data_IF_861777175647
#
_entry.id   IF_861777175647
#
_cell.length_a   1.000
_cell.length_b   1.000
_cell.length_c   1.000
_cell.angle_alpha   90.00
_cell.angle_beta   90.00
_cell.angle_gamma   90.00
#
_symmetry.space_group_name_H-M   'P 1'
#
loop_
_entity.id
_entity.type
_entity.pdbx_description
1 polymer ?
#
# COMPACT_ATOMS: atom_id res chain seq x y z
N UNK A 1 -27.83 2.83 -65.26
CA UNK A 1 -26.51 1.71 -64.03
C UNK A 1 -27.41 0.39 -63.61
N UNK A 2 -27.30 -0.38 -63.85
CA UNK A 2 -27.98 -1.90 -64.23
C UNK A 2 -28.22 -2.53 -63.18
N UNK A 3 -29.73 -2.59 -62.44
CA UNK A 3 -30.29 -2.93 -61.35
C UNK A 3 -29.79 -4.08 -60.88
N UNK A 4 -29.35 -5.25 -61.67
CA UNK A 4 -28.92 -6.19 -61.32
C UNK A 4 -27.31 -5.74 -60.25
N UNK A 5 -26.56 -4.94 -61.02
CA UNK A 5 -25.48 -4.80 -60.15
C UNK A 5 -25.85 -4.51 -58.30
N UNK A 6 -27.03 -3.08 -58.72
CA UNK A 6 -27.26 -2.84 -57.46
C UNK A 6 -27.61 -3.72 -56.15
N UNK A 7 -28.45 -4.74 -57.11
CA UNK A 7 -29.19 -6.10 -55.60
C UNK A 7 -28.10 -6.75 -55.33
N UNK A 8 -27.23 -7.11 -56.11
CA UNK A 8 -25.54 -7.45 -56.09
C UNK A 8 -25.19 -7.45 -54.45
N UNK A 9 -24.73 -5.49 -54.90
CA UNK A 9 -24.26 -4.92 -53.75
C UNK A 9 -25.24 -4.78 -52.31
N UNK A 10 -26.38 -4.96 -52.58
CA UNK A 10 -27.46 -4.78 -51.48
C UNK A 10 -27.24 -5.90 -50.76
N UNK A 11 -27.22 -7.00 -51.52
CA UNK A 11 -27.08 -8.74 -51.27
C UNK A 11 -25.65 -8.79 -49.91
N UNK A 12 -24.55 -7.91 -50.32
CA UNK A 12 -23.31 -8.42 -49.93
C UNK A 12 -23.19 -7.59 -48.33
N UNK A 13 -23.95 -6.39 -48.35
CA UNK A 13 -24.10 -5.52 -47.50
C UNK A 13 -24.73 -6.21 -46.24
N UNK A 14 -25.95 -7.04 -46.81
CA UNK A 14 -26.96 -7.93 -45.25
C UNK A 14 -25.59 -9.09 -45.07
N UNK A 15 -24.86 -9.55 -45.84
CA UNK A 15 -23.99 -10.26 -44.84
C UNK A 15 -22.57 -10.38 -44.15
N UNK A 16 -22.25 -9.18 -44.64
CA UNK A 16 -21.41 -8.12 -43.41
C UNK A 16 -21.77 -8.01 -42.49
N UNK A 17 -23.55 -8.00 -42.08
CA UNK A 17 -23.90 -7.19 -40.90
C UNK A 17 -24.25 -8.32 -39.86
N UNK A 18 -24.27 -9.70 -39.95
CA UNK A 18 -24.37 -11.18 -39.48
C UNK A 18 -22.98 -11.57 -38.17
N UNK A 19 -21.89 -10.63 -38.60
CA UNK A 19 -20.99 -11.19 -37.44
C UNK A 19 -21.34 -10.40 -36.49
N UNK A 20 -22.04 -10.76 -35.32
CA UNK A 20 -22.41 -10.29 -34.11
C UNK A 20 -20.78 -10.75 -33.55
N UNK A 21 -19.64 -10.02 -33.50
CA UNK A 21 -18.68 -10.02 -33.12
C UNK A 21 -19.26 -9.23 -31.66
N UNK A 22 -19.06 -10.67 -30.60
CA UNK A 22 -19.31 -10.47 -29.43
C UNK A 22 -18.41 -9.36 -28.64
N UNK A 23 -18.09 -8.29 -28.99
CA UNK A 23 -17.67 -6.85 -28.38
C UNK A 23 -17.56 -6.75 -26.64
N UNK A 24 -17.44 -8.30 -26.13
CA UNK A 24 -16.51 -7.77 -24.97
C UNK A 24 -15.38 -7.29 -25.31
N UNK A 25 -15.57 -6.23 -24.11
CA UNK A 25 -14.04 -5.60 -24.07
C UNK A 25 -12.84 -6.30 -24.68
N UNK A 26 -12.10 -6.48 -25.50
CA UNK A 26 -10.99 -7.14 -25.87
C UNK A 26 -9.90 -7.20 -24.31
N UNK A 27 -8.99 -7.83 -24.42
CA UNK A 27 -7.84 -7.97 -23.20
C UNK A 27 -7.06 -6.76 -23.78
N UNK A 28 -7.14 -6.11 -25.15
CA UNK A 28 -6.17 -4.61 -25.27
C UNK A 28 -6.70 -3.90 -24.13
N UNK A 29 -8.61 -3.81 -24.73
CA UNK A 29 -8.85 -2.17 -24.60
C UNK A 29 -9.06 -2.08 -23.06
N UNK A 30 -8.79 -3.56 -22.24
CA UNK A 30 -8.84 -3.73 -20.85
C UNK A 30 -7.83 -3.42 -20.15
N UNK A 31 -6.00 -3.69 -21.11
CA UNK A 31 -4.95 -2.96 -20.95
C UNK A 31 -4.74 -1.51 -20.67
N UNK A 32 -5.31 -0.69 -21.66
CA UNK A 32 -6.43 0.99 -21.89
C UNK A 32 -6.37 1.28 -20.92
N UNK A 33 -7.55 0.75 -20.66
CA UNK A 33 -8.17 1.51 -19.49
C UNK A 33 -7.84 0.64 -18.10
N UNK A 34 -6.48 -0.16 -17.54
CA UNK A 34 -5.87 -0.18 -16.63
C UNK A 34 -5.80 1.15 -15.30
N UNK A 35 -6.44 1.27 -14.88
CA UNK A 35 -6.04 2.12 -13.63
C UNK A 35 -4.52 1.70 -12.97
N UNK A 36 -3.29 3.04 -13.48
CA UNK A 36 -2.20 2.49 -13.16
C UNK A 36 -1.91 2.33 -12.27
N UNK A 37 -3.15 2.12 -10.71
CA UNK A 37 -2.85 2.07 -9.16
C UNK A 37 -3.84 0.99 -8.66
N UNK A 38 -3.69 0.23 -9.41
CA UNK A 38 -5.17 -0.93 -8.92
C UNK A 38 -4.87 -1.70 -7.41
N UNK A 39 -5.22 -2.41 -6.89
CA UNK A 39 -4.81 -3.28 -5.38
C UNK A 39 -3.46 -3.78 -5.29
N UNK A 40 -3.02 -4.78 -6.96
CA UNK A 40 -1.58 -5.43 -6.91
C UNK A 40 -0.20 -4.44 -6.88
N UNK A 41 -1.05 -3.08 -7.29
CA UNK A 41 0.07 -1.83 -7.41
C UNK A 41 0.64 -2.07 -6.38
N UNK A 42 -0.16 -1.72 -5.32
CA UNK A 42 0.18 -0.85 -4.10
C UNK A 42 0.59 -2.43 -3.09
N UNK A 43 -0.04 -3.11 -3.63
CA UNK A 43 0.56 -4.89 -2.54
C UNK A 43 1.85 -4.81 -2.66
N UNK A 44 2.05 -4.71 -4.24
CA UNK A 44 3.87 -4.90 -4.56
C UNK A 44 4.46 -4.23 -3.86
N UNK A 45 4.24 -2.50 -3.98
CA UNK A 45 4.83 -1.89 -3.07
C UNK A 45 5.13 -1.50 -1.59
N UNK A 46 4.05 -2.15 -1.29
CA UNK A 46 4.28 -2.27 0.04
C UNK A 46 4.99 -3.87 0.86
N UNK A 47 4.98 -4.93 0.15
CA UNK A 47 5.76 -6.11 -0.13
C UNK A 47 7.76 -5.25 -0.63
N UNK A 48 7.91 -4.43 -1.44
CA UNK A 48 9.06 -3.72 -1.82
C UNK A 48 9.67 -3.14 -0.72
N UNK A 49 8.90 -2.51 0.38
CA UNK A 49 9.12 -1.34 1.73
C UNK A 49 9.54 -2.84 2.27
N UNK A 50 8.85 -3.81 2.69
CA UNK A 50 9.05 -4.48 3.80
C UNK A 50 10.16 -5.54 3.29
N UNK A 51 10.23 -5.79 2.32
CA UNK A 51 11.73 -6.45 1.92
C UNK A 51 12.90 -5.67 2.48
N UNK A 52 12.80 -4.16 2.01
CA UNK A 52 13.99 -3.66 2.02
C UNK A 52 14.06 -2.78 3.49
N UNK A 53 12.94 -2.99 3.98
CA UNK A 53 13.23 -2.65 5.63
C UNK A 53 13.80 -3.93 6.89
N UNK A 54 13.50 -5.53 5.73
CA UNK A 54 14.23 -6.21 6.49
C UNK A 54 15.64 -7.32 5.61
N UNK A 55 15.79 -6.64 5.00
CA UNK A 55 17.11 -7.09 4.19
C UNK A 55 18.77 -7.22 5.16
N UNK A 56 18.58 -6.55 6.34
CA UNK A 56 19.38 -6.45 7.24
C UNK A 56 19.53 -6.32 8.79
N UNK A 57 18.48 -7.28 9.07
CA UNK A 57 17.96 -7.20 10.87
C UNK A 57 18.38 -7.95 11.14
N UNK A 58 19.01 -8.96 10.68
CA UNK A 58 19.72 -10.45 11.70
C UNK A 58 19.94 -10.34 13.14
N UNK A 59 20.52 -9.29 13.21
CA UNK A 59 21.42 -8.45 14.48
C UNK A 59 20.55 -8.31 15.31
N UNK A 60 19.30 -8.21 14.96
CA UNK A 60 18.60 -7.61 16.06
C UNK A 60 17.05 -8.75 16.25
N UNK A 61 16.97 -9.11 18.01
CA UNK A 61 16.14 -10.32 18.59
C UNK A 61 14.56 -9.32 18.15
N UNK A 62 14.08 -9.01 16.95
CA UNK A 62 12.81 -8.39 16.67
C UNK A 62 11.57 -9.74 16.61
N UNK A 63 10.80 -10.07 17.74
CA UNK A 63 9.76 -10.84 17.57
C UNK A 63 8.16 -10.70 17.16
N UNK A 64 7.89 -9.43 17.95
CA UNK A 64 7.00 -8.37 17.84
C UNK A 64 6.90 -7.34 17.20
N UNK A 65 6.60 -6.32 16.40
CA UNK A 65 6.64 -5.19 15.62
C UNK A 65 5.15 -4.48 15.92
N UNK A 66 5.16 -3.33 15.94
CA UNK A 66 4.10 -2.31 15.84
C UNK A 66 4.02 -1.77 14.69
N UNK A 67 3.35 -1.45 13.73
CA UNK A 67 2.71 -0.70 12.81
C UNK A 67 1.45 0.01 12.99
N UNK A 68 2.28 1.74 12.76
CA UNK A 68 1.33 2.54 12.72
C UNK A 68 0.88 3.25 11.75
N UNK A 69 -0.44 3.72 11.69
CA UNK A 69 -0.62 4.30 10.63
C UNK A 69 -0.41 5.81 10.14
N UNK A 70 0.32 5.34 8.52
CA UNK A 70 1.19 6.19 7.94
C UNK A 70 0.72 7.70 8.17
N UNK A 71 1.38 8.91 8.14
CA UNK A 71 0.59 10.03 8.29
C UNK A 71 1.09 10.58 7.00
N UNK A 72 0.53 11.63 6.96
CA UNK A 72 0.76 13.26 5.87
C UNK A 72 2.06 13.91 6.10
N UNK A 73 1.91 15.08 5.71
CA UNK A 73 2.89 16.31 6.36
C UNK A 73 2.69 17.29 7.25
N UNK A 74 0.90 16.74 7.70
CA UNK A 74 0.48 17.49 8.68
C UNK A 74 0.23 16.51 10.38
N UNK A 75 1.01 15.47 10.29
CA UNK A 75 0.80 14.14 11.19
C UNK A 75 -0.71 13.65 11.10
N UNK A 76 -1.16 13.45 10.38
CA UNK A 76 -2.74 13.05 10.32
C UNK A 76 -2.40 12.10 9.60
N UNK A 77 -3.13 10.61 9.71
CA UNK A 77 -3.18 9.67 9.08
C UNK A 77 -4.29 9.79 7.78
N UNK A 78 -3.78 9.89 6.32
CA UNK A 78 -4.90 9.82 5.47
C UNK A 78 -5.20 8.51 4.94
N UNK A 79 -6.55 8.35 4.48
CA UNK A 79 -7.19 7.33 3.91
C UNK A 79 -5.66 6.45 3.05
N UNK A 80 -4.89 6.92 2.46
CA UNK A 80 -4.24 6.36 1.46
C UNK A 80 -3.11 5.49 2.89
N UNK A 81 -2.69 6.59 3.57
CA UNK A 81 -1.94 5.69 4.60
C UNK A 81 -2.28 4.58 5.90
N UNK A 82 -3.64 4.67 6.01
CA UNK A 82 -4.32 3.67 6.89
C UNK A 82 -4.25 2.51 5.96
N UNK A 83 -4.49 3.04 4.60
CA UNK A 83 -4.57 1.71 3.33
C UNK A 83 -2.92 0.94 3.22
N UNK A 84 -1.95 2.04 3.36
CA UNK A 84 -0.61 1.39 3.42
C UNK A 84 -0.06 0.53 4.72
N UNK A 85 -0.80 0.85 6.04
CA UNK A 85 -0.22 0.68 7.16
C UNK A 85 -0.69 -1.01 7.02
N UNK A 86 -1.87 -1.00 6.70
CA UNK A 86 -2.97 -2.71 6.87
C UNK A 86 -1.89 -3.21 5.58
N UNK A 87 -1.29 -2.86 4.22
CA UNK A 87 -0.79 -3.61 3.58
C UNK A 87 0.52 -3.94 3.54
N UNK A 88 1.29 -2.89 4.52
CA UNK A 88 2.56 -2.96 5.12
C UNK A 88 2.12 -4.34 6.25
N UNK A 89 1.11 -4.73 7.22
CA UNK A 89 0.74 -5.54 8.19
C UNK A 89 0.81 -6.66 7.03
N UNK A 90 0.07 -7.04 5.85
CA UNK A 90 -0.60 -7.97 5.76
C UNK A 90 1.57 -8.55 4.59
N UNK A 91 1.84 -7.51 3.98
CA UNK A 91 3.79 -8.00 3.99
C UNK A 91 4.33 -8.59 4.92
N UNK A 92 4.05 -8.20 6.12
CA UNK A 92 5.12 -8.44 7.13
C UNK A 92 4.26 -10.15 7.54
N UNK A 93 3.05 -9.93 7.69
CA UNK A 93 2.32 -11.67 8.17
C UNK A 93 1.91 -12.44 6.70
N UNK A 94 2.43 -12.21 5.61
CA UNK A 94 2.02 -12.99 4.47
C UNK A 94 3.15 -14.05 4.41
N UNK A 95 2.30 -15.53 4.73
CA UNK A 95 3.14 -17.19 4.88
C UNK A 95 3.91 -16.72 2.96
N UNK A 96 5.05 -16.84 2.81
CA UNK A 96 5.52 -17.02 1.45
C UNK A 96 6.05 -18.67 1.65
N UNK A 97 5.40 -19.16 0.50
CA UNK A 97 4.95 -21.19 0.76
C UNK A 97 6.37 -21.52 0.34
N UNK A 98 7.72 -20.39 -0.07
CA UNK A 98 9.11 -21.36 0.22
C UNK A 98 10.00 -20.25 0.87
N UNK A 99 9.34 -19.26 2.34
CA UNK A 99 10.41 -18.82 2.92
C UNK A 99 9.30 -19.27 3.83
N UNK A 100 9.99 -19.69 5.14
CA UNK A 100 9.34 -20.77 6.49
C UNK A 100 9.00 -19.97 7.58
N UNK A 101 9.88 -18.48 7.60
CA UNK A 101 9.45 -18.19 9.12
C UNK A 101 8.60 -16.64 8.60
N UNK A 102 7.40 -16.53 9.12
CA UNK A 102 6.56 -15.18 9.28
C UNK A 102 7.29 -13.89 10.18
N UNK A 103 8.61 -12.96 9.07
CA UNK A 103 9.40 -12.01 9.43
C UNK A 103 8.90 -11.38 10.90
N UNK A 104 7.63 -11.13 11.12
CA UNK A 104 7.65 -10.55 12.69
C UNK A 104 5.79 -10.98 13.42
N UNK A 105 5.91 -10.91 14.18
CA UNK A 105 4.26 -10.51 14.86
C UNK A 105 4.39 -9.45 14.93
N UNK A 106 2.58 -9.53 14.41
CA UNK A 106 2.14 -7.92 14.38
C UNK A 106 1.03 -7.10 15.55
N UNK A 107 1.06 -6.03 16.02
CA UNK A 107 -0.04 -6.01 17.13
C UNK A 107 -0.97 -5.79 16.25
N UNK A 108 -2.26 -5.91 16.87
CA UNK A 108 -3.86 -5.55 15.90
C UNK A 108 -3.91 -4.34 16.21
N UNK A 109 -4.67 -3.27 14.74
CA UNK A 109 -4.41 -1.96 14.76
C UNK A 109 -6.03 -1.77 15.88
N UNK A 110 -6.41 -2.10 16.50
CA UNK A 110 -7.68 -1.80 17.78
C UNK A 110 -6.63 -1.89 19.01
N UNK A 111 -5.99 -2.92 19.21
CA UNK A 111 -5.22 -2.76 20.16
C UNK A 111 -4.11 -1.57 20.01
N UNK A 112 -3.76 -1.14 19.27
CA UNK A 112 -2.77 0.02 18.99
C UNK A 112 -3.48 0.75 18.96
N UNK A 113 -4.96 1.14 18.32
CA UNK A 113 -5.63 2.43 18.65
C UNK A 113 -6.24 2.70 20.44
N UNK A 114 -6.76 2.10 20.95
CA UNK A 114 -6.48 1.82 22.53
C UNK A 114 -5.51 2.48 23.32
N UNK A 115 -4.52 1.62 23.31
CA UNK A 115 -3.32 2.25 23.28
C UNK A 115 -2.61 3.54 23.44
N UNK A 116 -2.89 4.18 21.87
CA UNK A 116 -2.68 5.07 21.48
C UNK A 116 -3.26 6.51 22.23
N UNK A 117 -4.68 6.38 22.48
CA UNK A 117 -5.55 6.91 23.05
C UNK A 117 -5.57 6.80 24.55
N UNK A 118 -5.14 5.94 25.53
CA UNK A 118 -5.07 5.73 27.01
C UNK A 118 -3.38 6.18 26.87
N UNK A 119 -2.38 6.63 26.09
CA UNK A 119 -1.13 7.39 26.44
C UNK A 119 -1.28 8.94 25.87
N UNK A 120 -2.39 8.88 25.45
CA UNK A 120 -3.04 10.49 25.09
C UNK A 120 -1.96 10.82 23.62
N UNK A 121 -1.72 10.14 23.17
CA UNK A 121 -0.50 9.98 22.10
C UNK A 121 -1.68 10.32 20.75
N UNK A 122 -0.98 11.23 20.08
CA UNK A 122 -1.39 11.35 18.28
C UNK A 122 -0.58 10.82 17.66
N UNK A 123 -1.25 10.22 16.25
CA UNK A 123 -0.53 9.91 15.14
C UNK A 123 0.74 10.95 14.94
N UNK A 124 1.80 10.47 14.58
CA UNK A 124 2.90 10.90 14.53
C UNK A 124 4.06 9.63 13.84
N UNK A 125 4.81 10.99 12.68
CA UNK A 125 5.76 9.90 11.93
C UNK A 125 7.18 10.13 13.12
N UNK A 126 7.13 11.16 14.03
CA UNK A 126 8.49 11.20 14.81
C UNK A 126 7.76 11.29 16.39
N UNK A 127 7.95 10.20 16.80
CA UNK A 127 7.81 10.26 18.63
C UNK A 127 9.16 10.11 19.32
N UNK A 128 9.08 10.92 20.42
CA UNK A 128 9.88 10.86 21.01
C UNK A 128 10.60 8.98 22.04
N UNK A 129 11.88 8.84 22.57
CA UNK A 129 12.04 7.61 22.67
C UNK A 129 11.40 7.74 24.16
N UNK A 130 10.81 8.37 24.86
CA UNK A 130 9.83 8.14 25.89
C UNK A 130 8.47 7.57 25.62
N UNK A 131 7.80 7.96 24.70
CA UNK A 131 6.60 7.83 23.36
C UNK A 131 7.04 6.32 23.15
N UNK A 132 8.11 5.97 21.78
CA UNK A 132 8.59 4.84 21.89
C UNK A 132 8.31 3.74 23.06
N UNK A 133 8.87 3.36 24.16
CA UNK A 133 9.18 2.96 24.93
C UNK A 133 7.25 2.52 26.01
N UNK A 134 7.06 3.57 26.01
CA UNK A 134 5.85 3.45 26.88
C UNK A 134 4.90 2.87 25.58
N UNK A 135 4.97 2.84 24.49
CA UNK A 135 3.81 2.37 23.50
C UNK A 135 4.15 0.70 23.00
N UNK A 136 5.87 0.37 22.86
CA UNK A 136 6.05 -0.42 22.89
C UNK A 136 6.02 -1.43 23.84
N UNK A 137 6.54 -1.58 25.09
CA UNK A 137 5.93 -1.61 26.55
C UNK A 137 4.41 -2.04 26.10
N UNK A 138 3.50 -1.46 26.53
CA UNK A 138 2.18 -1.49 26.07
C UNK A 138 1.49 -2.53 25.29
N UNK A 139 2.05 -2.84 24.20
CA UNK A 139 2.10 -3.70 22.93
C UNK A 139 2.57 -4.63 23.11
N UNK A 140 3.59 -4.92 24.16
CA UNK A 140 4.26 -6.00 24.01
C UNK A 140 5.59 -6.32 22.63
N UNK A 141 5.65 -5.39 21.83
CA UNK A 141 6.54 -4.75 20.95
C UNK A 141 7.97 -4.51 21.04
N UNK A 142 8.62 -5.16 19.91
CA UNK A 142 10.31 -4.99 20.32
C UNK A 142 10.48 -3.70 19.24
N UNK A 143 10.07 -3.67 18.36
CA UNK A 143 10.20 -2.28 17.47
C UNK A 143 9.09 -1.65 16.58
N UNK A 144 8.90 -0.72 16.88
CA UNK A 144 7.96 -0.09 16.27
C UNK A 144 8.35 0.71 14.26
N UNK A 145 7.29 0.33 13.76
CA UNK A 145 7.29 0.51 12.12
C UNK A 145 6.14 1.85 12.06
N UNK A 146 6.65 3.08 12.07
CA UNK A 146 6.13 4.45 11.70
C UNK A 146 6.85 4.49 10.30
N UNK A 147 5.82 5.83 9.74
CA UNK A 147 5.77 6.41 7.98
C UNK A 147 5.26 7.28 7.76
N UNK A 148 5.31 8.11 6.91
CA UNK A 148 5.34 8.95 6.52
C UNK A 148 4.99 8.81 4.91
N UNK A 149 3.80 9.97 4.36
CA UNK A 149 3.59 9.91 3.03
C UNK A 149 3.94 11.43 2.87
N UNK A 150 4.35 11.87 1.61
CA UNK A 150 4.69 13.23 0.98
C UNK A 150 4.47 13.09 -0.44
N UNK A 151 3.45 13.68 -0.93
CA UNK A 151 3.69 14.00 -2.00
C UNK A 151 4.48 15.62 -2.72
N UNK A 152 5.02 14.93 -3.38
CA UNK A 152 5.86 16.20 -3.98
C UNK A 152 5.42 16.56 -5.56
N UNK A 153 4.17 15.96 -5.82
CA UNK A 153 4.34 16.81 -7.21
C UNK A 153 4.00 15.82 -8.26
N UNK A 154 4.67 15.55 -8.41
CA UNK A 154 5.52 14.47 -9.64
C UNK A 154 4.85 12.83 -9.28
N UNK A 155 5.45 12.55 -7.84
CA UNK A 155 5.41 11.30 -7.65
C UNK A 155 4.70 11.54 -5.67
N UNK A 156 4.44 10.56 -5.06
CA UNK A 156 4.12 10.04 -3.39
C UNK A 156 5.58 9.72 -3.26
N UNK A 157 5.48 9.87 -2.01
CA UNK A 157 7.09 9.01 -1.48
C UNK A 157 6.22 8.20 -0.47
N UNK A 158 7.01 7.18 0.13
CA UNK A 158 6.30 6.13 1.37
C UNK A 158 7.64 6.09 1.95
N UNK A 159 7.86 6.88 2.97
CA UNK A 159 8.79 6.53 3.96
C UNK A 159 8.81 5.80 5.17
N UNK A 160 9.28 4.57 5.33
CA UNK A 160 9.10 4.41 6.86
C UNK A 160 10.33 3.94 7.57
N UNK A 161 10.33 3.86 8.49
CA UNK A 161 11.03 3.74 9.46
C UNK A 161 10.74 2.06 10.68
N UNK A 162 11.85 1.43 10.96
CA UNK A 162 11.96 0.62 12.00
C UNK A 162 12.83 0.86 13.20
N UNK A 163 12.10 1.34 14.33
CA UNK A 163 12.53 1.76 15.57
C UNK A 163 12.63 0.95 16.50
N UNK A 164 13.85 0.46 17.26
CA UNK A 164 13.70 0.06 18.42
C UNK A 164 13.24 0.36 19.02
N UNK A 165 12.44 -0.24 20.37
CA UNK A 165 11.71 0.14 21.87
C UNK A 165 12.43 0.48 22.71
N UNK A 166 13.67 -0.45 22.89
CA UNK A 166 14.75 0.06 24.04
C UNK A 166 15.68 0.87 24.19
N UNK A 167 16.28 1.07 22.61
CA UNK A 167 17.06 2.36 22.74
C UNK A 167 16.64 3.77 21.76
N UNK A 168 15.21 2.97 21.03
CA UNK A 168 14.91 4.71 20.17
C UNK A 168 15.51 4.90 19.61
N UNK A 169 16.57 3.88 18.72
CA UNK A 169 17.37 4.14 17.62
C UNK A 169 16.50 3.70 15.76
N UNK A 170 16.69 4.72 15.44
CA UNK A 170 15.86 4.27 13.60
C UNK A 170 17.13 2.62 12.95
N UNK A 171 16.76 1.67 13.20
CA UNK A 171 17.44 0.86 13.19
C UNK A 171 17.65 -0.17 11.24
N UNK A 172 16.39 0.91 10.86
CA UNK A 172 16.38 0.37 9.17
C UNK A 172 15.05 1.33 8.92
N UNK A 173 15.60 1.36 7.25
CA UNK A 173 14.78 2.58 6.70
C UNK A 173 14.37 2.18 5.88
N UNK A 174 12.66 2.39 4.66
CA UNK A 174 13.35 1.94 3.54
C UNK A 174 12.09 3.31 2.84
N UNK A 175 12.01 3.17 1.28
CA UNK A 175 11.30 4.49 0.95
C UNK A 175 10.45 4.21 -0.77
N UNK A 176 9.54 3.94 -0.74
CA UNK A 176 9.08 3.89 -2.35
C UNK A 176 8.13 4.80 -3.01
N UNK A 177 8.24 5.00 -4.20
CA UNK A 177 8.08 5.80 -4.76
C UNK A 177 6.45 5.51 -5.83
N UNK A 178 5.43 6.29 -4.87
CA UNK A 178 3.95 5.87 -5.89
C UNK A 178 3.86 6.76 -6.73
N UNK A 179 3.07 6.38 -8.40
CA UNK A 179 2.87 7.02 -9.18
C UNK A 179 1.55 8.12 -8.22
N UNK A 180 1.85 8.72 -8.62
CA UNK A 180 0.84 10.41 -8.40
C UNK A 180 -0.54 10.26 -9.41
N UNK A 181 -1.13 9.07 -8.81
CA UNK A 181 -2.31 8.99 -9.90
C UNK A 181 -3.91 9.98 -9.37
N UNK A 182 -4.39 9.87 -10.14
CA UNK A 182 -5.84 11.22 -9.34
C UNK A 182 -6.51 10.38 -8.28
N UNK A 183 -6.92 8.81 -8.44
CA UNK A 183 -7.12 7.96 -7.13
C UNK A 183 -6.01 8.23 -6.02
N UNK A 184 -4.47 7.96 -6.51
CA UNK A 184 -3.75 8.23 -5.28
C UNK A 184 -4.05 9.84 -4.48
N UNK A 185 -4.11 10.75 -5.37
CA UNK A 185 -4.35 11.90 -4.71
C UNK A 185 -5.71 11.86 -3.90
N UNK A 186 -7.01 11.60 -4.78
CA UNK A 186 -8.00 11.40 -3.58
C UNK A 186 -7.88 10.27 -2.46
N UNK A 187 -6.69 9.79 -2.31
CA UNK A 187 -6.96 8.60 -0.68
C UNK A 187 -6.00 9.62 0.06
N UNK A 188 -5.28 10.48 -0.49
CA UNK A 188 -4.93 11.64 0.46
C UNK A 188 -5.11 12.71 1.37
N UNK A 189 -6.90 12.44 1.41
CA UNK A 189 -7.98 13.13 2.17
C UNK A 189 -7.88 12.20 3.37
N UNK A 190 -8.55 12.97 4.31
CA UNK A 190 -8.59 12.74 5.96
C UNK A 190 -10.27 12.20 5.67
N UNK A 191 -10.73 11.53 6.95
CA UNK A 191 -11.83 11.07 7.00
C UNK A 191 -12.92 12.53 7.72
#
# INVERSE_FOLDING_TARGET
MDIRKLFYLLIISIFISGCEVKLGPSQFWSKVFRTQTDSNYYKNKSEDLVNYLTENIEEYEINKVTVMDLVDENEESPILGEYLSSRVVEAITKKYYFRADKIFRVAQKGEVNAVMKNLNLKPSYSYNKEEIRNMGKALKSQALITGKITDLGTNIDVHLTLTDVMSGEVIASATEHLTRTKFAVEMLRHH
#
